data_IF_001398120562
#
_entry.id   IF_001398120562
#
_cell.length_a   1.000
_cell.length_b   1.000
_cell.length_c   1.000
_cell.angle_alpha   90.00
_cell.angle_beta   90.00
_cell.angle_gamma   90.00
#
_symmetry.space_group_name_H-M   'P 1'
#
loop_
_entity.id
_entity.type
_entity.pdbx_description
1 polymer ?
#
# COMPACT_ATOMS: atom_id res chain seq x y z
N UNK A 1 -26.25 -22.57 10.05
CA UNK A 1 -26.28 -20.88 10.34
C UNK A 1 -25.04 -19.97 9.95
N UNK A 2 -25.48 -19.33 9.09
CA UNK A 2 -24.33 -18.51 9.11
C UNK A 2 -23.07 -17.76 10.37
N UNK A 3 -22.31 -18.17 10.43
CA UNK A 3 -21.36 -17.57 11.79
C UNK A 3 -21.31 -16.15 11.43
N UNK A 4 -21.43 -15.96 12.92
CA UNK A 4 -21.85 -14.17 13.53
C UNK A 4 -20.43 -13.42 13.29
N UNK A 5 -19.54 -12.56 12.53
CA UNK A 5 -18.54 -11.67 12.38
C UNK A 5 -18.51 -10.75 12.91
N UNK A 6 -17.73 -10.48 14.01
CA UNK A 6 -17.49 -8.81 15.09
C UNK A 6 -16.42 -8.20 13.67
N UNK A 7 -16.49 -7.06 13.21
CA UNK A 7 -15.54 -6.19 12.89
C UNK A 7 -15.23 -5.11 13.66
N UNK A 8 -14.17 -4.29 13.85
CA UNK A 8 -13.78 -3.22 14.47
C UNK A 8 -13.12 -2.69 13.27
N UNK A 9 -13.18 -1.38 13.00
CA UNK A 9 -12.32 -0.42 11.95
C UNK A 9 -11.93 0.99 12.93
N UNK A 10 -10.33 0.52 12.45
CA UNK A 10 -9.24 2.17 12.98
C UNK A 10 -9.27 2.42 11.68
N UNK A 11 -9.27 3.83 12.16
CA UNK A 11 -8.88 4.91 10.85
C UNK A 11 -10.26 5.16 9.83
N UNK A 12 -10.56 6.44 9.80
CA UNK A 12 -11.63 6.90 8.92
C UNK A 12 -11.17 8.35 8.51
N UNK A 13 -10.37 7.76 7.62
CA UNK A 13 -9.82 8.65 6.74
C UNK A 13 -10.00 8.46 5.43
N UNK A 14 -9.73 8.87 4.19
CA UNK A 14 -10.08 8.53 2.16
C UNK A 14 -10.33 6.99 2.09
N UNK A 15 -9.54 6.35 2.76
CA UNK A 15 -9.69 5.02 2.44
C UNK A 15 -10.78 4.29 3.91
N UNK A 16 -10.70 4.75 4.90
CA UNK A 16 -11.64 4.28 5.50
C UNK A 16 -12.58 4.72 5.21
N UNK A 17 -13.56 5.95 5.12
CA UNK A 17 -14.44 5.84 4.63
C UNK A 17 -15.24 5.75 3.28
N UNK A 18 -14.40 5.42 2.06
CA UNK A 18 -14.78 4.52 1.23
C UNK A 18 -15.19 2.81 1.81
N UNK A 19 -14.27 2.53 2.22
CA UNK A 19 -14.25 0.93 3.53
C UNK A 19 -15.77 0.57 4.10
N UNK A 20 -15.80 1.72 4.51
CA UNK A 20 -17.15 1.65 5.27
C UNK A 20 -18.36 2.08 4.29
N UNK A 21 -18.52 2.55 3.14
CA UNK A 21 -19.49 2.23 2.43
C UNK A 21 -19.35 1.32 1.64
N UNK A 22 -17.67 0.91 0.87
CA UNK A 22 -18.29 -0.18 -0.02
C UNK A 22 -18.63 -1.44 1.29
N UNK A 23 -17.88 -1.67 2.62
CA UNK A 23 -18.80 -2.87 3.50
C UNK A 23 -19.96 -2.70 3.40
N UNK A 24 -20.71 -1.74 3.90
CA UNK A 24 -22.30 -2.05 4.05
C UNK A 24 -22.97 -1.90 2.60
N UNK A 25 -22.18 -1.89 1.63
CA UNK A 25 -22.96 -2.31 0.56
C UNK A 25 -22.76 -3.87 0.43
N UNK A 26 -21.62 -4.20 0.75
CA UNK A 26 -21.45 -5.80 0.38
C UNK A 26 -22.25 -6.30 1.38
N UNK A 27 -22.16 -5.73 3.01
CA UNK A 27 -23.36 -6.62 4.15
C UNK A 27 -24.74 -6.49 3.28
N UNK A 28 -25.11 -5.87 2.93
CA UNK A 28 -26.35 -4.88 2.63
C UNK A 28 -27.00 -6.12 1.10
N UNK A 29 -25.84 -7.13 0.44
CA UNK A 29 -25.73 -7.69 -1.13
C UNK A 29 -25.84 -8.99 -0.75
N UNK A 30 -25.28 -9.27 0.85
CA UNK A 30 -24.73 -10.81 1.30
C UNK A 30 -25.24 -11.13 2.20
N UNK A 31 -26.61 -10.09 2.84
CA UNK A 31 -27.42 -10.34 4.14
C UNK A 31 -28.11 -11.70 4.42
N UNK A 32 -28.42 -12.52 3.44
CA UNK A 32 -28.73 -13.90 3.55
C UNK A 32 -27.91 -14.61 3.45
N UNK A 33 -26.36 -14.66 3.30
CA UNK A 33 -25.14 -15.84 3.41
C UNK A 33 -24.28 -15.54 4.07
N UNK A 34 -24.06 -13.92 4.70
CA UNK A 34 -23.09 -13.80 5.58
C UNK A 34 -23.81 -12.57 7.07
N UNK A 35 -23.46 -13.43 8.16
CA UNK A 35 -23.69 -12.39 9.19
C UNK A 35 -22.33 -11.83 9.53
N UNK A 36 -22.46 -10.33 9.61
CA UNK A 36 -21.33 -9.23 9.38
C UNK A 36 -21.68 -8.06 10.38
N UNK A 37 -21.04 -8.04 11.53
CA UNK A 37 -21.84 -6.38 12.58
C UNK A 37 -20.49 -5.98 12.42
N UNK A 38 -20.54 -4.63 12.28
CA UNK A 38 -19.58 -3.75 12.55
C UNK A 38 -20.02 -3.30 13.93
N UNK A 39 -18.95 -3.63 15.08
CA UNK A 39 -18.97 -3.01 16.48
C UNK A 39 -18.27 -2.51 17.15
N UNK A 40 -17.27 -2.01 16.76
CA UNK A 40 -16.69 -1.02 17.16
C UNK A 40 -15.53 -0.12 15.44
N UNK A 41 -16.09 1.34 15.46
CA UNK A 41 -14.97 1.98 14.60
C UNK A 41 -14.67 3.29 15.39
N UNK A 42 -13.14 3.55 15.40
CA UNK A 42 -12.60 4.35 15.60
C UNK A 42 -11.72 4.90 14.93
N UNK A 43 -11.00 6.61 15.56
CA UNK A 43 -9.84 7.39 14.85
C UNK A 43 -8.85 7.55 16.20
N UNK A 44 -7.47 8.38 15.88
CA UNK A 44 -7.08 8.77 17.23
C UNK A 44 -7.49 9.63 18.46
N UNK A 45 -9.02 10.01 18.19
CA UNK A 45 -9.57 10.70 19.42
C UNK A 45 -10.42 10.45 19.85
N UNK A 46 -11.38 9.70 18.99
CA UNK A 46 -12.80 9.11 19.59
C UNK A 46 -13.19 7.62 18.62
N UNK A 47 -14.16 6.94 19.35
CA UNK A 47 -14.29 6.05 19.03
C UNK A 47 -16.48 5.89 18.92
N UNK A 48 -16.88 4.47 18.25
CA UNK A 48 -18.08 3.93 18.57
C UNK A 48 -18.14 3.11 18.79
N UNK A 49 -18.52 2.29 19.98
CA UNK A 49 -18.65 1.23 20.54
C UNK A 49 -20.10 0.63 20.73
N UNK A 50 -20.28 -0.20 20.25
CA UNK A 50 -21.61 -1.04 20.46
C UNK A 50 -21.64 -1.92 22.09
N UNK A 51 -22.39 -1.08 22.53
CA UNK A 51 -22.56 -2.25 23.87
C UNK A 51 -23.23 -3.11 24.36
N UNK A 52 -23.80 -3.78 23.17
CA UNK A 52 -24.38 -5.53 23.32
C UNK A 52 -23.95 -6.37 21.95
N UNK A 53 -22.92 -5.66 21.34
CA UNK A 53 -22.74 -6.32 19.56
C UNK A 53 -23.29 -6.25 18.78
N UNK A 54 -24.48 -5.03 18.67
CA UNK A 54 -25.54 -5.12 17.53
C UNK A 54 -24.54 -3.91 16.56
N UNK A 55 -24.60 -4.19 15.14
CA UNK A 55 -24.53 -3.67 14.57
C UNK A 55 -24.47 -1.88 14.74
N UNK A 56 -23.25 -1.39 14.38
CA UNK A 56 -22.94 0.17 14.05
C UNK A 56 -22.96 0.47 13.12
N UNK A 57 -24.26 1.83 12.67
CA UNK A 57 -24.53 2.42 11.31
C UNK A 57 -23.91 2.73 10.83
N UNK A 58 -23.87 2.09 9.65
CA UNK A 58 -22.65 2.51 8.68
C UNK A 58 -23.25 3.65 7.77
N UNK A 59 -23.27 4.72 8.16
CA UNK A 59 -23.52 5.77 6.93
C UNK A 59 -22.11 7.00 6.35
N UNK A 60 -22.39 7.77 5.86
CA UNK A 60 -21.82 8.53 5.21
C UNK A 60 -21.18 9.48 6.39
N UNK A 61 -21.92 9.42 6.95
CA UNK A 61 -21.02 11.01 8.07
C UNK A 61 -20.45 9.55 9.22
N UNK A 62 -20.04 8.85 9.09
CA UNK A 62 -19.25 8.41 10.15
C UNK A 62 -18.41 9.04 11.01
N UNK A 63 -17.58 10.04 9.96
CA UNK A 63 -16.52 10.79 10.51
C UNK A 63 -17.15 12.09 11.86
N UNK A 64 -18.60 12.34 11.08
CA UNK A 64 -18.88 13.94 12.30
C UNK A 64 -19.64 12.88 13.51
N UNK A 65 -20.37 11.69 13.18
CA UNK A 65 -20.47 10.31 14.01
C UNK A 65 -20.07 10.28 15.38
N UNK A 66 -17.83 10.35 15.03
CA UNK A 66 -17.05 10.33 15.16
C UNK A 66 -17.18 11.09 16.02
N UNK A 67 -17.19 12.01 15.62
CA UNK A 67 -16.84 13.68 16.40
C UNK A 67 -17.63 13.77 17.33
N UNK A 68 -19.14 13.31 17.18
CA UNK A 68 -19.96 13.72 18.34
C UNK A 68 -20.03 12.78 19.50
N UNK A 69 -19.19 11.44 19.07
CA UNK A 69 -19.26 10.62 20.46
C UNK A 69 -18.66 10.87 21.69
N UNK A 70 -17.67 11.68 21.43
CA UNK A 70 -17.27 11.88 22.65
C UNK A 70 -16.43 11.13 23.56
N UNK A 71 -16.38 9.47 23.00
CA UNK A 71 -15.74 8.22 23.46
C UNK A 71 -14.06 8.08 23.26
N UNK A 72 -13.68 7.99 24.34
CA UNK A 72 -12.01 7.75 23.67
C UNK A 72 -12.03 6.49 23.33
N UNK A 73 -11.11 6.02 22.35
CA UNK A 73 -10.80 4.97 21.50
C UNK A 73 -10.18 3.87 22.88
N UNK A 74 -10.77 2.45 23.07
CA UNK A 74 -10.32 1.55 23.56
C UNK A 74 -8.57 1.48 23.40
N UNK A 75 -7.95 1.05 24.29
CA UNK A 75 -6.49 0.30 24.16
C UNK A 75 -6.31 -0.79 23.49
N UNK A 76 -5.79 -1.26 23.08
CA UNK A 76 -5.28 -2.51 22.03
C UNK A 76 -5.68 -3.81 22.77
N UNK A 77 -5.06 -4.04 24.12
CA UNK A 77 -5.69 -4.86 25.44
C UNK A 77 -6.82 -4.81 25.37
N UNK A 78 -7.68 -3.63 25.71
CA UNK A 78 -8.71 -3.94 25.77
C UNK A 78 -9.90 -4.06 24.91
N UNK A 79 -9.84 -4.06 23.31
CA UNK A 79 -10.33 -4.05 22.02
C UNK A 79 -10.21 -5.19 21.70
N UNK A 80 -8.91 -6.01 21.78
CA UNK A 80 -8.88 -7.37 21.84
C UNK A 80 -9.97 -8.23 23.53
N UNK A 81 -10.00 -7.78 24.15
CA UNK A 81 -10.85 -8.59 25.90
C UNK A 81 -12.39 -8.07 25.01
N UNK A 82 -12.35 -7.09 24.43
CA UNK A 82 -14.12 -6.69 23.39
C UNK A 82 -14.63 -7.22 22.79
N UNK A 83 -13.53 -7.93 21.78
CA UNK A 83 -13.75 -8.42 20.35
C UNK A 83 -13.97 -9.71 21.17
N UNK A 84 -13.21 -10.33 21.95
CA UNK A 84 -13.20 -12.43 22.57
C UNK A 84 -14.55 -11.78 23.50
N UNK A 85 -15.07 -11.29 24.18
CA UNK A 85 -16.07 -11.41 24.87
C UNK A 85 -17.88 -11.09 24.14
N UNK A 86 -17.33 -10.95 22.92
CA UNK A 86 -18.44 -11.43 21.59
C UNK A 86 -18.53 -13.26 21.35
N UNK A 87 -17.83 -13.90 21.77
CA UNK A 87 -18.15 -15.12 22.02
C UNK A 87 -18.16 -15.59 20.15
N UNK A 88 -17.72 -14.29 19.13
CA UNK A 88 -17.71 -14.47 17.82
C UNK A 88 -16.57 -14.46 17.14
N UNK A 89 -16.40 -14.93 16.02
CA UNK A 89 -15.23 -14.44 15.18
C UNK A 89 -14.85 -12.87 15.08
N UNK A 90 -13.70 -12.75 15.04
CA UNK A 90 -13.82 -11.12 14.88
C UNK A 90 -12.68 -10.52 13.30
N UNK A 91 -12.97 -9.43 13.26
CA UNK A 91 -11.65 -9.16 12.07
C UNK A 91 -11.34 -7.81 12.24
N UNK A 92 -10.63 -7.34 12.73
CA UNK A 92 -9.81 -6.08 12.85
C UNK A 92 -9.29 -5.19 11.61
N UNK A 93 -9.94 -4.78 11.09
CA UNK A 93 -9.57 -3.12 10.05
C UNK A 93 -8.93 -2.33 10.29
N UNK A 94 -7.69 -2.24 10.09
CA UNK A 94 -6.36 -1.43 9.90
C UNK A 94 -6.32 -0.29 9.01
N UNK A 95 -7.46 0.79 8.80
CA UNK A 95 -7.18 1.75 7.39
C UNK A 95 -6.09 2.95 8.07
N UNK A 96 -5.06 3.21 8.89
CA UNK A 96 -4.08 3.70 9.36
C UNK A 96 -2.84 3.39 8.49
N UNK A 97 -2.16 4.63 8.97
CA UNK A 97 -0.16 4.33 8.66
C UNK A 97 0.34 4.70 10.11
N UNK A 98 -0.43 3.89 11.36
CA UNK A 98 0.27 3.70 12.77
C UNK A 98 1.37 3.18 13.03
N UNK A 99 2.41 3.00 13.06
CA UNK A 99 3.53 1.98 13.54
C UNK A 99 3.07 1.61 14.89
N UNK A 100 3.06 2.14 15.46
CA UNK A 100 2.05 1.57 17.04
C UNK A 100 1.37 0.43 16.91
N UNK A 101 0.40 1.11 16.03
CA UNK A 101 -0.61 -0.33 16.17
C UNK A 101 -0.18 -1.32 15.29
N UNK A 102 0.55 -1.10 13.98
CA UNK A 102 1.26 -2.13 13.43
C UNK A 102 1.91 -3.21 14.87
N UNK A 103 3.31 -2.36 15.19
CA UNK A 103 3.20 -3.14 16.19
C UNK A 103 2.75 -4.40 17.07
N UNK A 104 1.43 -3.90 17.58
CA UNK A 104 0.76 -4.91 18.24
C UNK A 104 -0.35 -6.24 17.32
N UNK A 105 0.11 -5.95 16.21
CA UNK A 105 -0.53 -7.14 15.22
C UNK A 105 -0.26 -8.45 15.46
N UNK A 106 0.88 -8.68 16.25
CA UNK A 106 1.18 -10.30 16.73
C UNK A 106 0.51 -10.69 18.16
N UNK A 107 0.13 -9.57 19.14
CA UNK A 107 -0.63 -9.48 19.93
C UNK A 107 -2.46 -9.85 19.69
N UNK A 108 -3.21 -9.35 18.73
CA UNK A 108 -4.45 -9.31 17.98
C UNK A 108 -4.34 -10.76 17.52
N UNK A 109 -3.64 -11.22 16.72
CA UNK A 109 -3.23 -12.57 15.97
C UNK A 109 -3.01 -13.55 16.78
N UNK A 110 -2.56 -13.39 17.74
CA UNK A 110 -2.21 -14.83 18.99
C UNK A 110 -3.10 -14.34 19.75
N UNK A 111 -4.38 -13.71 19.53
CA UNK A 111 -6.09 -13.86 20.46
C UNK A 111 -6.58 -14.68 19.35
N UNK A 112 -6.55 -14.75 18.57
CA UNK A 112 -7.65 -15.13 17.15
C UNK A 112 -7.92 -14.40 16.24
N UNK A 113 -7.81 -12.99 16.69
CA UNK A 113 -8.39 -11.93 16.00
C UNK A 113 -7.92 -11.41 14.29
N UNK A 114 -8.62 -11.47 13.07
CA UNK A 114 -7.79 -11.91 11.97
C UNK A 114 -8.00 -10.68 11.78
N UNK A 115 -6.64 -9.95 10.64
CA UNK A 115 -6.47 -8.40 10.68
C UNK A 115 -6.49 -7.82 8.62
N UNK A 116 -7.25 -7.49 8.68
CA UNK A 116 -7.10 -7.21 7.10
C UNK A 116 -6.65 -5.22 7.10
N UNK A 117 -5.47 -4.86 6.16
CA UNK A 117 -5.06 -4.14 6.29
C UNK A 117 -4.03 -3.32 5.22
N UNK A 118 -4.11 -2.07 4.78
CA UNK A 118 -3.46 -1.56 3.66
C UNK A 118 -2.01 -0.76 4.85
N UNK A 119 -1.70 -0.81 6.09
CA UNK A 119 -0.78 -0.23 6.23
C UNK A 119 0.78 -1.10 5.98
N UNK A 120 1.01 -0.71 5.39
CA UNK A 120 2.57 -1.00 4.82
C UNK A 120 3.62 -1.01 6.47
N UNK A 121 3.31 -0.03 7.48
CA UNK A 121 4.54 -0.03 8.51
C UNK A 121 4.44 -1.40 9.02
N UNK A 122 3.65 -2.36 9.20
CA UNK A 122 3.88 -3.85 10.04
C UNK A 122 4.66 -4.65 9.01
N UNK A 123 4.11 -4.25 7.56
CA UNK A 123 4.99 -5.47 6.89
C UNK A 123 6.47 -5.19 6.06
N UNK A 124 6.77 -4.01 6.18
CA UNK A 124 7.63 -3.38 5.85
C UNK A 124 8.95 -2.37 6.45
N UNK A 125 8.58 -2.26 8.29
CA UNK A 125 9.57 -2.28 8.81
C UNK A 125 10.45 -3.12 9.29
N UNK A 126 10.94 -3.22 10.49
CA UNK A 126 12.10 -4.24 10.89
C UNK A 126 11.59 -5.37 10.49
N UNK A 127 12.51 -6.64 10.51
CA UNK A 127 12.68 -8.02 10.07
C UNK A 127 11.74 -8.70 10.91
N UNK A 128 12.05 -8.32 12.35
CA UNK A 128 11.49 -8.85 13.48
C UNK A 128 9.91 -9.26 13.79
N UNK A 129 9.49 -7.62 13.21
CA UNK A 129 8.18 -7.59 13.12
C UNK A 129 7.16 -8.30 12.44
N UNK A 130 7.78 -8.20 10.76
CA UNK A 130 7.36 -9.03 9.86
C UNK A 130 7.20 -10.88 10.54
N UNK A 131 8.64 -11.32 10.53
CA UNK A 131 8.63 -12.67 11.41
C UNK A 131 7.41 -12.94 12.74
N UNK A 132 7.53 -11.56 13.27
CA UNK A 132 6.70 -12.20 14.70
C UNK A 132 4.94 -12.15 14.01
N UNK A 133 4.64 -11.50 13.23
CA UNK A 133 3.28 -11.17 12.72
C UNK A 133 2.78 -12.43 12.15
N UNK A 134 3.50 -13.17 11.25
CA UNK A 134 3.26 -14.42 10.05
C UNK A 134 3.48 -15.46 11.34
N UNK A 135 4.27 -15.57 12.30
CA UNK A 135 4.31 -16.59 13.45
C UNK A 135 3.51 -16.47 14.16
N UNK A 136 2.75 -15.31 14.86
CA UNK A 136 1.45 -15.18 15.25
C UNK A 136 0.43 -15.34 14.73
N UNK A 137 0.13 -15.48 13.15
CA UNK A 137 -0.88 -15.46 12.45
C UNK A 137 -0.90 -17.25 12.27
N UNK A 138 0.29 -17.93 12.23
CA UNK A 138 0.38 -19.61 11.64
C UNK A 138 -0.01 -19.52 11.02
N UNK A 139 1.14 -18.81 10.20
CA UNK A 139 1.37 -18.30 8.33
C UNK A 139 0.24 -18.94 7.78
N UNK A 140 -1.03 -18.17 8.28
CA UNK A 140 -2.19 -18.21 7.65
C UNK A 140 -3.10 -19.46 7.58
N UNK A 141 -2.43 -20.56 8.49
CA UNK A 141 -3.21 -21.99 8.81
C UNK A 141 -3.29 -22.18 10.08
N UNK A 142 -2.50 -22.01 10.77
CA UNK A 142 -2.52 -22.12 12.75
C UNK A 142 -3.03 -21.88 13.13
N UNK A 143 -3.17 -21.88 14.48
CA UNK A 143 -3.97 -21.67 15.31
C UNK A 143 -4.07 -20.09 16.10
N UNK A 144 -3.91 -18.75 15.24
CA UNK A 144 -3.56 -17.87 15.21
C UNK A 144 -4.96 -16.61 14.21
N UNK A 145 -5.06 -15.16 14.21
CA UNK A 145 -5.74 -14.98 13.34
C UNK A 145 -5.19 -14.95 11.85
N UNK A 146 -5.76 -14.76 10.90
CA UNK A 146 -5.62 -14.52 9.61
C UNK A 146 -5.18 -13.35 9.17
N UNK A 147 -3.93 -13.08 8.64
CA UNK A 147 -3.21 -11.08 8.45
C UNK A 147 -3.71 -11.31 6.82
N UNK A 148 -3.78 -10.53 6.11
CA UNK A 148 -4.10 -10.19 5.07
C UNK A 148 -3.90 -8.72 4.75
N UNK A 149 -2.74 -8.50 3.70
CA UNK A 149 -2.34 -7.35 3.62
C UNK A 149 -2.14 -6.94 1.96
N UNK A 150 -2.87 -7.26 1.14
CA UNK A 150 -3.68 -7.09 -0.14
C UNK A 150 -2.62 -5.05 -0.71
N UNK A 151 -3.74 -4.65 0.17
CA UNK A 151 -3.80 -3.23 -0.26
C UNK A 151 -2.74 -2.68 0.34
N UNK A 152 -1.56 -3.20 0.64
CA UNK A 152 -0.06 -2.50 0.95
C UNK A 152 0.54 -2.14 -0.54
N UNK A 153 0.62 -2.81 -1.36
CA UNK A 153 1.19 -2.38 -2.73
C UNK A 153 0.40 -2.62 -3.78
N UNK A 154 0.27 -1.45 -4.29
CA UNK A 154 -0.77 -1.07 -5.78
C UNK A 154 -2.26 -1.21 -5.15
N UNK A 155 -2.55 -0.98 -3.53
CA UNK A 155 -3.76 -0.75 -3.70
C UNK A 155 -5.02 -2.09 -3.80
N UNK A 156 -6.03 -1.78 -4.92
CA UNK A 156 -6.72 -2.90 -5.07
C UNK A 156 -6.37 -4.16 -6.36
N UNK A 157 -4.76 -3.66 -6.73
CA UNK A 157 -4.09 -4.44 -7.64
C UNK A 157 -3.65 -5.88 -6.85
N UNK A 158 -4.00 -6.90 -8.06
CA UNK A 158 -3.83 -8.19 -7.18
C UNK A 158 -2.29 -8.44 -7.15
N UNK A 159 -1.32 -8.01 -6.60
CA UNK A 159 0.24 -7.79 -6.59
C UNK A 159 0.32 -8.80 -5.71
N UNK A 160 -0.02 -9.11 -4.24
CA UNK A 160 0.28 -9.86 -3.15
C UNK A 160 -0.11 -11.25 -3.11
N UNK A 161 -1.13 -10.85 -4.31
CA UNK A 161 -1.42 -12.40 -4.43
C UNK A 161 -1.20 -13.37 -5.55
N UNK A 162 -0.80 -12.13 -6.35
CA UNK A 162 -0.44 -12.88 -7.94
C UNK A 162 1.13 -13.75 -6.88
N UNK A 163 2.01 -12.91 -6.50
CA UNK A 163 3.34 -13.03 -5.95
C UNK A 163 3.30 -14.67 -5.02
N UNK A 164 2.10 -14.72 -4.35
CA UNK A 164 2.01 -15.86 -3.53
C UNK A 164 1.59 -16.67 -4.37
N UNK A 165 0.58 -16.73 -5.23
CA UNK A 165 0.12 -17.80 -5.81
C UNK A 165 1.31 -18.57 -6.72
N UNK A 166 2.36 -17.27 -7.25
CA UNK A 166 3.30 -18.07 -7.88
C UNK A 166 4.48 -18.75 -6.92
N UNK A 167 4.97 -18.41 -5.72
CA UNK A 167 5.66 -19.00 -4.85
C UNK A 167 5.27 -20.48 -4.32
N UNK A 168 3.36 -19.85 -3.70
CA UNK A 168 3.14 -21.45 -2.96
C UNK A 168 2.61 -22.51 -3.99
N UNK A 169 2.77 -22.24 -5.23
CA UNK A 169 2.70 -23.29 -6.29
C UNK A 169 3.79 -23.72 -6.65
N UNK A 170 5.44 -23.33 -6.08
CA UNK A 170 6.57 -23.89 -6.22
C UNK A 170 7.03 -23.04 -7.45
N UNK A 171 6.55 -22.17 -8.06
CA UNK A 171 7.21 -21.30 -8.78
C UNK A 171 8.62 -20.36 -8.30
N UNK A 172 9.56 -20.03 -8.87
CA UNK A 172 10.52 -19.40 -8.00
C UNK A 172 10.50 -17.89 -9.00
N UNK A 173 10.70 -17.00 -8.49
CA UNK A 173 10.48 -15.51 -8.82
C UNK A 173 12.24 -15.13 -8.67
N UNK A 174 12.26 -14.95 -10.01
CA UNK A 174 13.86 -14.29 -10.62
C UNK A 174 13.60 -13.09 -10.25
N UNK A 175 12.99 -11.87 -11.17
CA UNK A 175 13.00 -10.87 -10.73
C UNK A 175 11.88 -9.98 -10.73
N UNK A 176 11.09 -9.20 -9.91
CA UNK A 176 10.67 -7.86 -9.92
C UNK A 176 11.01 -6.84 -10.07
N UNK A 177 9.96 -6.13 -11.02
CA UNK A 177 10.27 -4.92 -11.52
C UNK A 177 9.04 -3.97 -11.50
N UNK A 178 8.65 -2.42 -11.59
CA UNK A 178 8.24 -1.81 -12.00
C UNK A 178 7.97 -0.37 -11.37
N UNK A 179 6.81 0.43 -11.81
CA UNK A 179 6.34 1.82 -11.40
C UNK A 179 5.51 1.47 -10.28
N UNK A 180 5.95 2.05 -8.96
CA UNK A 180 4.93 1.83 -7.87
C UNK A 180 4.52 2.80 -7.02
N UNK A 181 4.76 3.77 -7.52
CA UNK A 181 4.27 5.29 -7.32
C UNK A 181 3.33 5.95 -8.30
N UNK A 182 1.89 6.62 -7.96
CA UNK A 182 1.75 6.78 -9.20
C UNK A 182 1.87 8.25 -9.14
N UNK A 183 2.53 9.00 -8.30
CA UNK A 183 3.11 10.54 -8.42
C UNK A 183 4.24 9.91 -9.44
N UNK A 184 5.23 9.14 -8.66
CA UNK A 184 6.51 9.04 -10.15
C UNK A 184 5.56 8.49 -11.50
N UNK A 185 4.72 7.77 -11.43
CA UNK A 185 4.16 7.42 -12.71
C UNK A 185 3.74 8.70 -13.67
N UNK A 186 3.02 10.29 -13.44
CA UNK A 186 2.51 10.93 -13.40
C UNK A 186 3.97 11.85 -14.05
N UNK A 187 4.72 12.00 -13.13
CA UNK A 187 5.64 13.21 -13.03
C UNK A 187 6.74 12.84 -14.23
N UNK A 188 7.34 11.02 -14.05
CA UNK A 188 8.17 11.11 -15.55
C UNK A 188 7.52 10.75 -16.95
N UNK A 189 6.01 10.49 -16.93
CA UNK A 189 5.66 10.17 -17.88
C UNK A 189 5.00 11.33 -18.62
N UNK A 190 5.46 12.19 -17.74
CA UNK A 190 4.72 13.87 -18.21
C UNK A 190 6.31 14.54 -18.75
N UNK A 191 7.42 14.28 -17.98
CA UNK A 191 8.71 15.02 -18.12
C UNK A 191 9.46 14.47 -19.26
N UNK A 192 9.45 12.88 -19.35
CA UNK A 192 10.37 12.05 -19.93
C UNK A 192 9.03 11.48 -21.00
N UNK A 193 8.29 11.44 -22.01
CA UNK A 193 7.33 10.92 -22.76
C UNK A 193 8.23 10.52 -24.03
N UNK A 194 7.32 9.39 -24.15
CA UNK A 194 7.69 8.45 -25.56
C UNK A 194 7.50 8.79 -26.32
N UNK A 195 8.37 9.21 -27.48
CA UNK A 195 8.20 9.86 -28.89
C UNK A 195 8.21 11.26 -28.79
N UNK A 196 8.05 11.94 -27.56
CA UNK A 196 7.92 13.48 -27.21
C UNK A 196 8.15 14.16 -28.53
N UNK A 197 7.31 14.97 -29.08
CA UNK A 197 7.82 16.17 -29.80
C UNK A 197 8.06 17.43 -29.44
N UNK A 198 7.54 17.94 -28.36
CA UNK A 198 7.36 18.97 -27.96
C UNK A 198 8.12 19.63 -27.48
N UNK A 199 8.21 20.84 -26.49
CA UNK A 199 9.32 21.70 -26.05
C UNK A 199 9.54 20.62 -24.87
N UNK A 200 10.68 20.43 -23.99
CA UNK A 200 11.03 19.66 -22.93
C UNK A 200 10.09 20.68 -21.75
N UNK A 201 9.63 19.77 -21.17
CA UNK A 201 9.03 19.86 -20.07
C UNK A 201 10.47 20.33 -18.77
N UNK A 202 9.77 21.22 -17.95
CA UNK A 202 11.19 21.69 -16.79
C UNK A 202 10.59 20.22 -15.72
N UNK A 203 11.39 19.62 -15.11
CA UNK A 203 10.84 18.69 -14.25
C UNK A 203 10.14 19.29 -13.21
N UNK A 204 10.78 20.71 -12.49
CA UNK A 204 10.01 21.14 -11.56
C UNK A 204 8.88 21.85 -11.42
N UNK A 205 8.49 21.99 -12.96
CA UNK A 205 7.50 22.60 -13.32
C UNK A 205 6.14 21.06 -13.99
N UNK A 206 6.55 20.20 -13.70
CA UNK A 206 6.07 19.02 -13.64
C UNK A 206 5.36 18.60 -12.12
N UNK A 207 6.37 19.13 -11.38
CA UNK A 207 6.28 18.48 -10.62
C UNK A 207 5.12 19.42 -9.26
N UNK A 208 5.10 20.76 -9.78
CA UNK A 208 3.87 21.54 -9.32
C UNK A 208 2.81 21.54 -9.94
N UNK A 209 2.44 21.03 -11.36
CA UNK A 209 1.22 20.37 -11.62
C UNK A 209 0.97 19.29 -11.19
N UNK A 210 1.64 18.52 -10.73
CA UNK A 210 1.05 17.50 -9.37
C UNK A 210 0.86 17.49 -8.68
N UNK A 211 1.28 18.70 -7.76
CA UNK A 211 0.92 19.00 -6.90
C UNK A 211 -0.17 19.69 -6.90
N UNK A 212 -0.75 20.83 -7.77
CA UNK A 212 -1.85 21.70 -7.91
C UNK A 212 -2.79 20.40 -8.11
N UNK A 213 -2.52 19.64 -8.82
CA UNK A 213 -3.81 18.58 -9.22
C UNK A 213 -3.79 17.73 -8.01
N UNK A 214 -3.43 17.23 -6.81
CA UNK A 214 -3.15 16.88 -5.95
C UNK A 214 -2.57 15.30 -5.99
N UNK A 215 -1.74 14.94 -6.61
CA UNK A 215 -0.92 13.57 -7.07
C UNK A 215 -0.19 13.70 -6.37
N UNK A 216 0.68 14.60 -5.44
CA UNK A 216 1.81 14.69 -4.46
C UNK A 216 1.05 14.39 -2.78
N UNK A 217 1.64 14.22 -1.91
CA UNK A 217 1.49 14.35 -0.76
C UNK A 217 1.51 15.54 -0.58
N UNK A 218 1.04 16.51 0.45
CA UNK A 218 1.22 17.84 0.70
C UNK A 218 2.72 18.57 0.70
N UNK A 219 3.60 17.71 1.01
CA UNK A 219 5.17 17.98 1.03
C UNK A 219 5.48 17.46 -0.21
N UNK A 220 5.48 17.57 -1.45
CA UNK A 220 6.33 16.47 -2.55
C UNK A 220 7.65 15.52 -1.90
N UNK A 221 8.31 16.24 -1.18
CA UNK A 221 9.56 15.62 -0.95
C UNK A 221 8.82 13.74 -0.35
N UNK A 222 7.96 14.02 0.41
CA UNK A 222 7.48 12.74 0.83
C UNK A 222 7.29 11.99 -0.36
N UNK A 223 7.04 12.15 -1.24
CA UNK A 223 7.28 11.48 -2.67
C UNK A 223 8.45 10.83 -3.41
N UNK A 224 9.35 12.14 -3.37
CA UNK A 224 10.08 11.92 -4.32
C UNK A 224 11.64 11.51 -3.58
N UNK A 225 11.63 11.82 -2.20
CA UNK A 225 12.66 10.85 -1.63
C UNK A 225 12.63 9.22 -1.78
N UNK A 226 11.36 8.04 -2.19
CA UNK A 226 11.65 7.08 -3.15
C UNK A 226 11.07 6.22 -1.51
N UNK A 227 10.89 6.85 -0.84
CA UNK A 227 10.69 5.69 0.60
C UNK A 227 9.19 4.95 0.56
N UNK A 228 7.92 5.40 0.28
CA UNK A 228 7.35 4.81 -0.28
C UNK A 228 7.53 3.32 -1.17
N UNK A 229 8.39 3.56 -2.00
CA UNK A 229 8.50 2.71 -3.15
C UNK A 229 9.54 1.61 -2.34
N UNK A 230 10.54 2.21 -1.22
CA UNK A 230 10.96 1.19 -0.97
C UNK A 230 10.16 0.16 0.08
N UNK A 231 9.49 0.72 0.74
CA UNK A 231 8.79 -0.22 1.82
C UNK A 231 7.99 -1.05 1.10
N UNK A 232 7.12 -0.71 -0.39
CA UNK A 232 6.59 -1.75 -0.90
C UNK A 232 7.88 -2.64 -1.36
N UNK A 233 9.04 -2.33 -1.76
CA UNK A 233 9.75 -3.40 -2.38
C UNK A 233 10.45 -4.08 -1.39
N UNK A 234 10.12 -3.81 0.09
CA UNK A 234 10.77 -4.38 1.54
C UNK A 234 9.34 -5.63 1.38
N UNK A 235 8.42 -5.75 1.18
CA UNK A 235 7.16 -6.28 1.12
C UNK A 235 7.17 -7.37 0.42
N UNK A 236 7.41 -7.07 -0.81
CA UNK A 236 7.26 -7.88 -2.28
C UNK A 236 9.10 -8.37 -2.29
N UNK A 237 10.20 -8.28 -1.78
CA UNK A 237 10.95 -9.09 -1.78
C UNK A 237 11.11 -9.94 -0.47
N UNK A 238 10.78 -9.86 1.07
CA UNK A 238 10.39 -10.48 1.46
C UNK A 238 9.59 -12.12 1.22
N UNK A 239 8.59 -11.59 0.39
CA UNK A 239 7.35 -12.86 -0.42
C UNK A 239 7.74 -13.38 -1.29
N UNK A 240 9.13 -12.72 -1.72
CA UNK A 240 10.14 -13.40 -2.75
C UNK A 240 11.16 -14.39 -2.18
N UNK A 241 11.44 -14.52 -0.85
CA UNK A 241 11.93 -15.53 0.14
C UNK A 241 13.17 -14.55 0.42
N UNK A 242 13.74 -13.31 0.13
CA UNK A 242 14.51 -12.38 0.62
C UNK A 242 14.36 -11.84 1.99
N UNK A 243 15.31 -12.16 2.81
CA UNK A 243 15.96 -11.41 3.85
C UNK A 243 16.22 -10.03 4.31
N UNK A 244 15.52 -9.14 4.03
CA UNK A 244 15.62 -7.52 3.97
C UNK A 244 15.44 -6.88 5.20
N UNK A 245 16.43 -6.73 6.11
CA UNK A 245 16.15 -6.12 7.54
C UNK A 245 14.81 -4.77 7.31
N UNK A 246 15.45 -3.59 6.73
CA UNK A 246 14.60 -2.56 6.28
C UNK A 246 14.21 -1.68 4.95
N UNK A 247 13.05 -0.82 4.99
CA UNK A 247 13.38 -0.38 3.74
C UNK A 247 14.40 0.74 3.68
N UNK A 248 15.42 0.91 4.27
CA UNK A 248 16.65 1.81 4.39
C UNK A 248 17.82 0.92 4.19
N UNK A 249 17.74 -0.45 4.32
CA UNK A 249 18.78 -1.34 4.27
C UNK A 249 19.40 -1.71 2.94
N UNK A 250 18.91 -1.14 1.91
CA UNK A 250 19.12 -1.11 0.37
C UNK A 250 19.64 0.10 -0.59
N UNK A 251 19.83 0.22 -1.45
CA UNK A 251 19.85 1.75 -2.29
C UNK A 251 18.58 2.25 -2.38
N UNK A 252 18.49 3.32 -2.20
CA UNK A 252 17.55 4.27 -2.56
C UNK A 252 17.74 5.42 -3.23
N UNK A 253 17.45 5.82 -4.39
CA UNK A 253 17.97 7.21 -4.69
C UNK A 253 17.04 8.10 -4.51
N UNK A 254 16.78 9.50 -3.42
CA UNK A 254 16.19 10.67 -4.04
C UNK A 254 16.20 11.12 -4.73
N UNK A 255 14.60 11.91 -5.16
CA UNK A 255 14.84 13.32 -6.46
C UNK A 255 15.07 14.16 -5.61
N UNK A 256 15.25 14.37 -4.64
CA UNK A 256 15.31 15.67 -3.89
C UNK A 256 16.65 17.02 -4.07
N UNK A 257 16.86 17.49 -4.36
CA UNK A 257 18.17 17.74 -4.79
C UNK A 257 18.67 18.22 -3.08
N UNK A 258 19.95 17.51 -2.81
CA UNK A 258 21.07 17.72 -1.44
C UNK A 258 20.69 19.09 -0.73
N UNK A 259 20.57 20.23 -1.62
CA UNK A 259 20.89 21.65 -0.92
C UNK A 259 19.38 22.08 0.01
N UNK A 260 18.01 20.98 -1.05
CA UNK A 260 17.09 21.33 -0.65
C UNK A 260 15.91 20.17 0.48
N UNK A 261 16.96 18.98 1.01
CA UNK A 261 16.39 18.25 1.58
C UNK A 261 16.40 18.52 3.51
N UNK A 262 17.08 20.25 3.62
CA UNK A 262 16.96 20.73 4.73
C UNK A 262 16.12 21.81 5.26
N UNK A 263 15.58 22.09 3.84
CA UNK A 263 14.83 23.63 3.40
C UNK A 263 13.33 23.17 5.13
N UNK A 264 12.75 23.99 5.64
CA UNK A 264 12.04 24.17 6.38
C UNK A 264 10.59 23.89 6.06
N UNK A 265 10.04 24.58 5.09
CA UNK A 265 8.34 24.25 4.16
C UNK A 265 8.67 23.69 3.00
N UNK A 266 7.23 23.29 2.54
CA UNK A 266 7.31 22.69 0.87
C UNK A 266 7.45 23.77 0.33
N UNK A 267 7.16 25.04 0.55
CA UNK A 267 7.15 26.25 -0.31
C UNK A 267 8.43 26.47 -0.64
N UNK A 268 9.38 26.43 0.05
CA UNK A 268 10.94 26.64 -0.04
C UNK A 268 11.41 25.72 -0.40
N UNK A 269 10.82 24.18 -0.58
CA UNK A 269 11.53 23.43 -1.43
C UNK A 269 10.86 23.20 -2.87
N UNK A 270 9.50 23.88 -3.16
CA UNK A 270 8.88 24.34 -5.00
C UNK A 270 9.89 25.73 -5.32
N UNK A 271 10.15 26.58 -4.50
CA UNK A 271 10.73 28.37 -4.97
C UNK A 271 12.41 27.38 -5.00
N UNK A 272 12.57 26.58 -4.76
CA UNK A 272 14.06 25.95 -5.10
C UNK A 272 14.33 25.05 -5.96
N UNK A 273 13.63 24.28 -6.25
CA UNK A 273 13.52 23.04 -6.80
C UNK A 273 14.19 23.61 -8.68
N UNK A 274 13.41 24.84 -9.43
CA UNK A 274 13.58 24.74 -10.31
C UNK A 274 15.20 25.42 -10.82
N UNK A 275 16.23 25.59 -9.45
CA UNK A 275 17.74 25.60 -9.78
C UNK A 275 18.34 24.21 -10.40
N UNK A 276 17.31 23.28 -9.88
CA UNK A 276 18.20 21.44 -10.82
C UNK A 276 17.24 21.23 -11.49
N UNK A 277 16.49 21.90 -12.31
CA UNK A 277 16.10 20.83 -13.19
C UNK A 277 17.08 20.43 -14.32
N UNK A 278 17.94 21.14 -14.70
CA UNK A 278 19.08 20.85 -15.63
C UNK A 278 19.56 19.20 -15.16
N UNK A 279 19.80 18.86 -14.07
CA UNK A 279 20.64 17.75 -13.51
C UNK A 279 19.30 16.44 -14.23
N UNK A 280 18.51 16.40 -13.81
CA UNK A 280 17.11 15.53 -14.32
C UNK A 280 17.11 15.68 -15.59
N UNK A 281 17.39 17.20 -16.71
CA UNK A 281 17.13 17.25 -17.61
C UNK A 281 17.94 16.20 -18.57
N UNK A 282 19.31 16.58 -18.28
CA UNK A 282 20.66 15.82 -19.23
C UNK A 282 20.43 14.28 -18.97
N UNK A 283 20.04 13.64 -17.77
CA UNK A 283 19.42 12.46 -17.84
C UNK A 283 18.92 12.05 -18.58
N UNK A 284 17.60 12.44 -18.77
CA UNK A 284 15.98 12.44 -19.81
C UNK A 284 16.74 12.64 -21.15
N UNK A 285 17.65 13.67 -21.64
CA UNK A 285 18.25 13.76 -22.90
C UNK A 285 19.15 12.94 -23.25
N UNK A 286 19.91 12.23 -22.02
CA UNK A 286 20.70 11.00 -22.77
C UNK A 286 20.23 10.21 -22.74
N UNK A 287 19.07 9.61 -22.23
CA UNK A 287 18.12 8.63 -22.24
C UNK A 287 17.27 8.84 -23.79
N UNK A 288 17.13 9.30 -24.09
CA UNK A 288 16.33 10.01 -25.46
C UNK A 288 17.65 9.41 -26.78
N UNK A 289 18.53 10.47 -26.59
CA UNK A 289 19.75 9.89 -27.17
C UNK A 289 20.19 8.41 -27.76
N UNK A 290 19.42 7.51 -26.71
CA UNK A 290 19.81 6.37 -26.78
C UNK A 290 18.59 5.37 -27.30
N UNK A 291 17.46 6.30 -27.73
CA UNK A 291 16.54 5.89 -28.02
C UNK A 291 15.23 5.32 -27.05
N UNK A 292 15.59 5.68 -25.93
CA UNK A 292 15.21 4.87 -24.38
C UNK A 292 14.31 6.33 -24.20
N UNK A 293 13.54 6.22 -22.81
CA UNK A 293 13.15 7.15 -21.52
C UNK A 293 13.17 7.05 -20.09
N UNK A 294 13.65 7.51 -19.38
CA UNK A 294 13.64 7.28 -17.83
C UNK A 294 12.48 7.08 -17.46
N UNK A 295 12.80 6.28 -16.19
CA UNK A 295 11.40 5.81 -15.45
C UNK A 295 11.55 5.56 -13.61
N UNK A 296 10.78 5.98 -13.16
CA UNK A 296 11.38 5.87 -11.61
C UNK A 296 11.09 4.19 -10.86
N UNK A 297 11.53 3.34 -10.77
CA UNK A 297 11.16 2.17 -10.45
C UNK A 297 11.75 1.43 -9.18
N UNK A 298 11.16 0.36 -9.44
CA UNK A 298 11.78 -0.55 -7.95
C UNK A 298 12.30 -1.66 -8.42
N UNK A 299 13.24 -2.00 -8.22
CA UNK A 299 13.74 -3.66 -9.07
C UNK A 299 14.33 -4.71 -8.01
N UNK A 300 13.93 -6.17 -7.60
CA UNK A 300 14.22 -7.24 -7.60
C UNK A 300 14.97 -8.14 -7.75
N UNK A 301 16.37 -8.52 -7.58
CA UNK A 301 16.84 -9.27 -8.46
C UNK A 301 17.23 -10.60 -7.51
N UNK A 302 16.60 -11.55 -7.45
CA UNK A 302 16.21 -12.35 -6.44
C UNK A 302 17.56 -13.40 -6.68
N UNK A 303 18.09 -13.80 -7.61
CA UNK A 303 19.38 -14.53 -7.43
C UNK A 303 20.58 -13.62 -7.37
N UNK A 304 20.37 -12.57 -7.28
CA UNK A 304 21.70 -11.62 -6.93
C UNK A 304 21.29 -10.66 -5.63
N UNK A 305 20.34 -11.50 -4.92
CA UNK A 305 19.82 -10.78 -3.78
C UNK A 305 19.85 -9.48 -3.43
N UNK A 306 19.41 -8.46 -4.60
CA UNK A 306 19.64 -7.61 -4.85
C UNK A 306 18.33 -6.34 -4.84
N UNK A 307 18.34 -5.32 -4.18
CA UNK A 307 16.74 -4.71 -4.09
C UNK A 307 17.41 -3.04 -4.38
N UNK A 308 16.77 -2.52 -5.67
CA UNK A 308 16.62 -0.96 -5.43
C UNK A 308 15.48 -0.26 -5.95
N UNK A 309 15.64 0.89 -5.56
CA UNK A 309 14.78 2.45 -6.11
C UNK A 309 15.78 2.85 -6.73
N UNK A 310 14.94 3.53 -7.84
CA UNK A 310 15.48 4.96 -8.53
C UNK A 310 15.22 4.83 -10.24
N UNK A 311 16.17 5.71 -10.59
CA UNK A 311 15.61 5.95 -12.53
C UNK A 311 16.56 4.95 -12.70
N UNK A 312 16.04 4.24 -13.70
CA UNK A 312 16.18 3.53 -14.93
C UNK A 312 15.68 3.82 -16.26
N UNK A 313 16.98 3.35 -17.00
CA UNK A 313 16.31 3.62 -18.80
C UNK A 313 15.81 2.42 -19.22
N UNK A 314 14.27 2.46 -20.08
CA UNK A 314 13.83 1.66 -21.09
C UNK A 314 13.55 1.93 -22.42
N UNK A 315 13.84 1.01 -22.93
CA UNK A 315 13.68 1.43 -24.66
C UNK A 315 11.93 1.81 -25.02
N UNK A 316 12.06 2.76 -25.95
CA UNK A 316 10.70 2.61 -26.31
C UNK A 316 9.17 1.52 -26.08
N UNK A 317 9.74 0.84 -27.13
CA UNK A 317 9.14 -0.36 -26.50
C UNK A 317 8.69 -1.14 -25.70
N UNK A 318 9.57 -1.25 -24.43
CA UNK A 318 9.10 -1.70 -23.13
C UNK A 318 8.10 -1.48 -22.50
N UNK A 319 7.27 -2.04 -22.10
CA UNK A 319 6.03 -1.82 -21.52
C UNK A 319 5.80 -0.89 -20.17
N UNK A 320 6.93 -0.55 -19.30
CA UNK A 320 7.48 0.16 -18.55
C UNK A 320 7.18 1.30 -19.26
N UNK A 321 7.96 1.68 -20.14
CA UNK A 321 8.15 2.99 -21.06
C UNK A 321 7.04 3.16 -21.51
N UNK A 322 5.94 2.32 -22.20
CA UNK A 322 4.76 3.09 -22.51
C UNK A 322 3.51 2.88 -21.48
N UNK A 323 4.02 3.24 -20.21
CA UNK A 323 2.68 3.48 -19.21
C UNK A 323 2.44 4.97 -19.20
N UNK A 324 1.14 5.02 -18.91
CA UNK A 324 0.33 6.28 -19.13
C UNK A 324 -0.09 6.78 -17.75
N UNK A 325 -0.13 8.44 -17.40
CA UNK A 325 -0.90 8.82 -16.21
C UNK A 325 -0.03 8.74 -15.09
N UNK A 326 -1.07 8.23 -14.21
CA UNK A 326 -0.73 7.82 -12.83
C UNK A 326 -0.40 5.96 -12.63
N UNK A 327 -0.94 5.36 -13.49
CA UNK A 327 -0.99 3.82 -13.36
C UNK A 327 0.29 3.11 -12.57
N UNK A 328 0.40 2.03 -11.96
CA UNK A 328 1.74 1.61 -11.67
C UNK A 328 1.54 0.17 -12.68
N UNK A 329 2.72 -0.07 -12.72
CA UNK A 329 2.98 -1.28 -13.49
C UNK A 329 4.14 -2.48 -12.78
N UNK A 330 3.46 -3.82 -12.44
CA UNK A 330 4.65 -4.59 -11.81
C UNK A 330 4.48 -6.09 -12.79
N UNK A 331 6.25 -6.10 -12.91
CA UNK A 331 6.48 -7.41 -14.11
C UNK A 331 6.98 -7.65 -12.41
N UNK A 332 6.50 -9.48 -12.79
CA UNK A 332 7.14 -10.65 -12.11
C UNK A 332 7.91 -11.73 -13.44
N UNK A 333 9.18 -11.68 -13.43
CA UNK A 333 9.94 -12.67 -13.81
C UNK A 333 10.16 -13.76 -12.89
N UNK A 334 9.39 -15.19 -13.59
CA UNK A 334 9.96 -16.46 -13.18
C UNK A 334 10.52 -17.82 -13.82
N UNK A 335 10.86 -18.71 -13.26
CA UNK A 335 11.41 -20.00 -13.91
C UNK A 335 10.15 -20.05 -14.98
N UNK A 336 9.01 -20.21 -14.84
CA UNK A 336 7.83 -20.76 -15.39
C UNK A 336 7.33 -19.89 -16.60
N UNK A 337 7.01 -18.79 -16.07
CA UNK A 337 7.15 -17.61 -17.51
C UNK A 337 8.34 -17.35 -18.10
N UNK A 338 9.66 -17.57 -17.42
CA UNK A 338 10.94 -17.73 -18.32
C UNK A 338 10.80 -16.31 -19.04
N UNK A 339 11.10 -15.67 -20.63
CA UNK A 339 11.53 -14.50 -21.04
C UNK A 339 10.14 -13.34 -20.72
N UNK A 340 9.37 -14.26 -20.39
CA UNK A 340 7.84 -13.21 -20.81
C UNK A 340 7.23 -13.34 -18.90
N UNK A 341 7.33 -11.72 -18.76
CA UNK A 341 6.90 -11.29 -17.56
C UNK A 341 5.01 -11.28 -17.15
N UNK A 342 5.19 -12.20 -16.27
CA UNK A 342 3.70 -11.85 -15.41
C UNK A 342 3.28 -10.49 -15.67
N UNK A 343 2.43 -9.63 -16.04
CA UNK A 343 2.24 -8.17 -15.78
C UNK A 343 1.28 -7.64 -15.00
N UNK A 344 0.83 -7.24 -14.09
CA UNK A 344 -0.09 -6.31 -13.42
C UNK A 344 -0.14 -5.01 -13.20
N UNK A 345 -1.16 -4.01 -14.33
CA UNK A 345 -1.43 -2.74 -14.54
C UNK A 345 -2.29 -1.80 -14.54
N UNK A 346 -2.17 -0.65 -13.48
CA UNK A 346 -3.55 -0.28 -13.14
C UNK A 346 -3.69 0.94 -12.36
N UNK A 347 -4.54 1.15 -11.63
CA UNK A 347 -4.50 1.85 -10.52
C UNK A 347 -4.02 1.59 -8.77
N UNK A 348 -2.70 1.94 -9.05
CA UNK A 348 -1.58 1.96 -7.64
C UNK A 348 -2.64 2.61 -6.58
N UNK A 349 -2.92 3.58 -6.70
CA UNK A 349 -3.21 4.46 -5.38
C UNK A 349 -4.93 5.09 -5.79
N UNK A 350 -5.55 5.35 -4.39
CA UNK A 350 -6.30 6.63 -4.40
C UNK A 350 -7.42 5.43 -3.38
N UNK A 351 -8.74 6.25 -2.83
CA UNK A 351 -9.16 6.18 -1.72
C UNK A 351 -10.06 4.69 -1.88
N UNK A 352 -10.89 4.86 -3.39
CA UNK A 352 -11.87 3.58 -3.48
C UNK A 352 -11.20 2.32 -3.45
N UNK A 353 -10.15 2.46 -4.69
CA UNK A 353 -9.42 1.06 -5.01
C UNK A 353 -8.70 0.52 -3.47
N UNK A 354 -7.47 1.41 -2.91
CA UNK A 354 -7.51 0.53 -1.57
C UNK A 354 -8.60 0.15 -1.17
N UNK A 355 -9.58 0.67 -0.66
CA UNK A 355 -10.25 0.49 0.44
C UNK A 355 -10.80 -1.07 -0.74
N UNK A 356 -11.22 -1.32 -1.81
CA UNK A 356 -11.81 -2.72 -2.44
C UNK A 356 -10.87 -3.65 -2.15
N UNK A 357 -9.43 -3.12 -2.35
CA UNK A 357 -8.19 -4.16 -1.78
C UNK A 357 -8.50 -4.84 -0.22
N UNK A 358 -8.60 -3.69 0.68
CA UNK A 358 -8.90 -3.99 2.13
C UNK A 358 -10.04 -5.05 2.29
N UNK A 359 -11.47 -4.90 1.28
CA UNK A 359 -12.61 -5.70 1.69
C UNK A 359 -12.72 -7.04 0.79
N UNK A 360 -11.53 -6.82 -0.37
CA UNK A 360 -11.05 -7.93 -0.92
C UNK A 360 -10.76 -9.38 0.16
N UNK A 361 -9.53 -8.33 0.85
CA UNK A 361 -8.86 -9.40 2.05
C UNK A 361 -10.09 -9.69 3.04
N UNK A 362 -10.86 -8.66 3.49
CA UNK A 362 -12.02 -9.28 4.66
C UNK A 362 -12.77 -10.56 4.21
N UNK A 363 -13.31 -10.55 2.93
CA UNK A 363 -13.82 -11.42 2.20
C UNK A 363 -13.30 -12.70 1.97
N UNK A 364 -11.93 -12.79 1.56
CA UNK A 364 -10.93 -14.23 1.84
C UNK A 364 -10.90 -14.73 3.20
N UNK A 365 -10.88 -13.96 4.09
CA UNK A 365 -11.08 -14.22 5.81
C UNK A 365 -12.29 -14.55 6.01
N UNK A 366 -13.40 -13.79 5.87
CA UNK A 366 -15.01 -14.47 5.93
C UNK A 366 -14.70 -15.99 4.89
N UNK A 367 -14.47 -16.22 3.94
CA UNK A 367 -14.11 -17.34 2.99
C UNK A 367 -13.76 -18.76 3.85
N UNK A 368 -12.57 -18.12 4.98
CA UNK A 368 -11.61 -18.77 5.97
C UNK A 368 -12.38 -19.87 7.19
N UNK A 369 -12.97 -18.34 7.18
CA UNK A 369 -13.87 -18.74 8.63
C UNK A 369 -14.97 -19.22 8.86
N UNK A 370 -15.51 -19.71 7.69
CA UNK A 370 -17.06 -19.99 7.26
C UNK A 370 -17.01 -21.56 7.41
#
# INVERSE_FOLDING_TARGET
>A
MAKDIKVAIIGVGGVGKAFVSQLSNYIKKNASTVSVSVVYIARSRAALISKDYSPLPLTAFVSEELDAAGTEPLSVPDLIQFLKASGSEAILIDNTSSIELANTYPDILSAGIHIATPNKKGFSSEEKLWNDIFAAAGNNGGSGGYVFHEATVGAGLPVLSTIRDLVDTGDEVTKVEGVFSGTMSFLFNEFAPVGGSGAPKAFSDVVKVAKDAGYTEPDPRDDLNGLDVARKLTILARLSGLSIASPTSFPVQSLIPKPLESVSTSQEFMDGLPNYDSEIGLLADDAKKEGKVIRFVGSIDVPAKAVKVGLEKFDFSHPIAGLKGSDNIIAFYTKRYGDRALIVQGAGAGAEVTAMGVLSDVIKIIARIK
#
